data_IF_042409856194
#
_entry.id   IF_042409856194
#
_cell.length_a   1.000
_cell.length_b   1.000
_cell.length_c   1.000
_cell.angle_alpha   90.00
_cell.angle_beta   90.00
_cell.angle_gamma   90.00
#
_symmetry.space_group_name_H-M   'P 1'
#
loop_
_entity.id
_entity.type
_entity.pdbx_description
1 polymer ?
#
# COMPACT_ATOMS: atom_id res chain seq x y z
N UNK A 1 -10.67 9.79 36.03
CA UNK A 1 -10.75 10.28 34.27
C UNK A 1 -12.02 9.03 34.10
N UNK A 2 -12.86 9.41 32.83
CA UNK A 2 -13.71 8.70 32.48
C UNK A 2 -12.76 7.99 31.47
N UNK A 3 -13.44 6.59 31.03
CA UNK A 3 -12.75 5.65 29.84
C UNK A 3 -13.21 6.97 28.70
N UNK A 4 -14.61 7.08 28.48
CA UNK A 4 -14.76 8.25 27.41
C UNK A 4 -13.92 9.49 26.97
N UNK A 5 -13.52 10.10 27.87
CA UNK A 5 -12.39 10.89 28.29
C UNK A 5 -10.97 10.99 27.47
N UNK A 6 -10.45 9.70 27.24
CA UNK A 6 -9.48 9.35 26.99
C UNK A 6 -9.04 9.40 25.44
N UNK A 7 -8.65 9.98 24.95
CA UNK A 7 -7.69 10.04 23.34
C UNK A 7 -7.48 8.82 22.97
N UNK A 8 -6.50 8.39 23.54
CA UNK A 8 -6.29 7.02 22.72
C UNK A 8 -7.47 5.84 22.51
N UNK A 9 -8.46 6.27 23.27
CA UNK A 9 -9.79 5.34 23.50
C UNK A 9 -10.74 5.90 22.00
N UNK A 10 -10.82 6.95 22.33
CA UNK A 10 -11.49 7.58 21.57
C UNK A 10 -11.24 7.12 19.70
N UNK A 11 -9.80 7.23 19.65
CA UNK A 11 -8.86 7.39 18.23
C UNK A 11 -9.31 5.72 18.03
N UNK A 12 -8.85 4.91 18.94
CA UNK A 12 -9.31 3.54 18.41
C UNK A 12 -10.35 3.22 18.35
N UNK A 13 -11.50 3.64 18.95
CA UNK A 13 -13.02 3.77 18.43
C UNK A 13 -13.22 4.45 17.01
N UNK A 14 -12.77 5.81 17.12
CA UNK A 14 -13.19 6.22 15.76
C UNK A 14 -12.95 5.18 14.49
N UNK A 15 -11.46 4.56 14.26
CA UNK A 15 -11.01 3.57 14.08
C UNK A 15 -11.47 2.76 13.36
N UNK A 16 -12.18 2.22 14.36
CA UNK A 16 -12.85 0.87 14.46
C UNK A 16 -14.73 1.03 13.87
N UNK A 17 -15.02 2.26 14.27
CA UNK A 17 -16.14 2.81 13.49
C UNK A 17 -16.16 3.41 11.98
N UNK A 18 -15.16 3.98 11.67
CA UNK A 18 -15.03 4.20 10.42
C UNK A 18 -15.00 2.91 9.27
N UNK A 19 -14.91 1.52 9.72
CA UNK A 19 -14.84 0.36 9.03
C UNK A 19 -16.37 -0.44 9.18
N UNK A 20 -17.59 0.16 9.85
CA UNK A 20 -18.19 -0.74 10.52
C UNK A 20 -19.69 -0.18 9.79
N UNK A 21 -20.69 -0.32 9.63
CA UNK A 21 -21.57 -0.19 8.95
C UNK A 21 -22.27 0.87 10.03
N UNK A 22 -23.70 1.96 9.87
CA UNK A 22 -23.63 2.79 10.75
C UNK A 22 -24.73 2.47 11.72
N UNK A 23 -25.45 1.45 11.29
CA UNK A 23 -26.54 0.91 12.52
C UNK A 23 -25.80 0.26 13.43
N UNK A 24 -24.35 0.00 13.04
CA UNK A 24 -23.53 -1.10 14.22
C UNK A 24 -22.59 -0.41 14.92
N UNK A 25 -22.36 0.88 14.93
CA UNK A 25 -21.24 1.89 15.32
C UNK A 25 -21.19 1.87 16.64
N UNK A 26 -22.28 2.16 17.05
CA UNK A 26 -22.55 2.46 18.59
C UNK A 26 -22.52 0.94 19.56
N UNK A 27 -23.23 0.21 19.03
CA UNK A 27 -22.70 -1.49 19.12
C UNK A 27 -21.31 -1.76 19.32
N UNK A 28 -20.66 -1.43 18.18
CA UNK A 28 -18.99 -1.82 18.58
C UNK A 28 -18.78 -1.04 19.61
N UNK A 29 -18.84 0.44 19.69
CA UNK A 29 -18.13 1.35 20.66
C UNK A 29 -18.67 1.28 22.01
N UNK A 30 -19.90 0.79 22.27
CA UNK A 30 -20.14 0.20 23.64
C UNK A 30 -19.47 -1.37 23.62
N UNK A 31 -19.07 -2.36 23.03
CA UNK A 31 -18.73 -3.47 23.31
C UNK A 31 -17.55 -2.96 23.35
N UNK A 32 -16.82 -2.27 22.74
CA UNK A 32 -15.44 -2.34 23.35
C UNK A 32 -15.06 -1.32 24.74
N UNK A 33 -15.70 -0.53 24.89
CA UNK A 33 -15.94 0.59 26.11
C UNK A 33 -16.37 -0.65 27.09
N UNK A 34 -17.13 -1.71 27.20
CA UNK A 34 -17.39 -2.77 27.93
C UNK A 34 -15.99 -3.46 28.19
N UNK A 35 -15.62 -4.08 26.98
CA UNK A 35 -14.27 -5.21 27.47
C UNK A 35 -13.26 -4.27 28.21
N UNK A 36 -12.72 -2.69 27.74
CA UNK A 36 -12.19 -2.13 28.57
C UNK A 36 -12.59 -1.70 29.93
N UNK A 37 -13.47 -1.35 30.13
CA UNK A 37 -14.24 -1.34 31.70
C UNK A 37 -13.72 -2.86 32.56
N UNK A 38 -14.27 -3.87 31.85
CA UNK A 38 -13.87 -4.86 32.43
C UNK A 38 -12.26 -5.64 32.74
N UNK A 39 -11.59 -4.96 31.62
CA UNK A 39 -9.98 -5.37 31.90
C UNK A 39 -8.87 -4.43 32.38
N UNK A 40 -9.74 -3.70 32.03
CA UNK A 40 -8.86 -2.06 33.08
C UNK A 40 -8.82 -2.58 34.60
N UNK A 41 -7.51 -2.14 35.76
CA UNK A 41 -7.72 -2.00 36.79
C UNK A 41 -8.37 -0.92 36.99
N UNK A 42 -9.35 -0.65 38.65
CA UNK A 42 -9.90 0.18 38.70
C UNK A 42 -9.20 1.42 38.71
N UNK A 43 -8.00 1.75 39.36
CA UNK A 43 -6.99 2.54 39.13
C UNK A 43 -6.04 2.62 37.49
N UNK A 44 -6.30 2.68 36.21
CA UNK A 44 -5.63 2.87 35.51
C UNK A 44 -4.52 3.66 34.87
N UNK A 45 -3.68 3.40 34.34
CA UNK A 45 -2.82 4.13 34.06
C UNK A 45 -2.35 4.56 32.51
N UNK A 46 -2.64 5.26 31.26
CA UNK A 46 -2.05 5.39 29.71
C UNK A 46 -1.26 4.27 29.61
N UNK A 47 -0.48 3.44 30.17
CA UNK A 47 -0.01 2.21 30.18
C UNK A 47 -0.77 0.87 30.28
N UNK A 48 -1.30 0.64 30.95
CA UNK A 48 -2.75 -0.43 31.25
C UNK A 48 -3.40 -0.01 29.68
N UNK A 49 -3.92 0.93 29.60
CA UNK A 49 -4.58 1.46 28.11
C UNK A 49 -4.04 0.75 27.27
N UNK A 50 -2.61 1.26 26.75
CA UNK A 50 -2.18 0.82 25.41
C UNK A 50 -1.74 -0.97 25.55
N UNK A 51 -1.50 -1.18 26.61
CA UNK A 51 -1.41 -2.68 26.86
C UNK A 51 -2.65 -3.29 26.69
N UNK A 52 -3.94 -3.14 26.92
CA UNK A 52 -5.09 -3.18 26.87
C UNK A 52 -5.49 -3.54 25.31
N UNK A 53 -5.47 -2.64 24.70
CA UNK A 53 -5.19 -2.12 23.55
C UNK A 53 -4.89 -2.67 22.28
N UNK A 54 -3.24 -3.32 22.74
CA UNK A 54 -2.36 -3.97 21.70
C UNK A 54 -2.84 -5.45 22.05
N UNK A 55 -3.74 -5.73 23.16
CA UNK A 55 -4.10 -6.95 23.59
C UNK A 55 -5.73 -7.53 22.46
N UNK A 56 -6.72 -6.08 22.38
CA UNK A 56 -7.46 -5.98 21.60
C UNK A 56 -6.96 -6.84 20.32
N UNK A 57 -6.34 -6.02 19.90
CA UNK A 57 -5.55 -5.99 18.55
C UNK A 57 -6.24 -4.72 17.38
N UNK A 58 -5.97 -4.91 15.91
CA UNK A 58 -6.02 -3.92 15.09
C UNK A 58 -7.72 -3.74 15.13
N UNK A 59 -7.96 -2.10 15.11
CA UNK A 59 -9.28 -1.64 15.06
C UNK A 59 -9.91 -2.04 14.11
N UNK A 60 -9.40 -1.97 12.47
CA UNK A 60 -10.03 -2.64 11.54
C UNK A 60 -10.16 -4.33 11.69
N UNK A 61 -9.52 -5.26 12.32
CA UNK A 61 -9.73 -6.70 12.16
C UNK A 61 -10.89 -6.42 12.96
N UNK A 62 -10.84 -6.27 14.04
CA UNK A 62 -11.92 -5.81 14.48
C UNK A 62 -13.37 -5.70 14.14
N UNK A 63 -13.30 -4.33 13.33
CA UNK A 63 -14.73 -3.58 12.61
C UNK A 63 -14.98 -5.30 11.93
N UNK A 64 -14.04 -5.71 10.50
CA UNK A 64 -14.69 -6.79 10.12
C UNK A 64 -15.67 -7.91 11.20
N UNK A 65 -15.52 -8.00 12.15
CA UNK A 65 -16.11 -8.33 13.07
C UNK A 65 -18.12 -8.20 13.50
N UNK A 66 -18.00 -6.68 12.74
CA UNK A 66 -19.01 -6.06 13.09
C UNK A 66 -19.74 -5.79 12.20
N UNK A 67 -18.95 -5.67 10.50
CA UNK A 67 -19.53 -6.11 9.46
C UNK A 67 -20.25 -7.11 9.56
N UNK A 68 -21.61 -7.23 9.26
CA UNK A 68 -22.42 -8.76 8.80
C UNK A 68 -21.46 -9.12 7.79
N UNK A 69 -21.68 -10.47 6.86
CA UNK A 69 -21.77 -10.78 5.63
C UNK A 69 -22.07 -10.10 4.90
N UNK A 70 -22.10 -8.72 4.39
CA UNK A 70 -22.09 -7.62 3.84
C UNK A 70 -20.55 -7.80 3.00
N UNK A 71 -20.90 -8.61 1.46
CA UNK A 71 -19.96 -8.75 0.55
C UNK A 71 -19.44 -7.47 -0.29
N UNK A 72 -19.39 -6.31 0.94
CA UNK A 72 -18.62 -5.47 0.21
C UNK A 72 -16.64 -5.55 -0.39
N UNK A 73 -16.70 -5.63 -1.98
CA UNK A 73 -15.70 -5.99 -2.07
C UNK A 73 -14.41 -5.42 -1.88
N UNK A 74 -14.00 -4.11 -1.37
CA UNK A 74 -13.46 -3.24 -0.81
C UNK A 74 -13.85 -2.31 0.23
N UNK A 75 -12.88 -2.18 1.85
CA UNK A 75 -13.37 -1.75 2.81
C UNK A 75 -12.57 -0.85 3.21
N UNK A 76 -12.82 0.66 3.64
CA UNK A 76 -12.46 1.36 4.67
C UNK A 76 -10.96 1.79 4.31
N UNK A 77 -9.56 1.11 4.33
CA UNK A 77 -8.69 1.95 4.07
C UNK A 77 -7.69 1.31 2.28
N UNK A 78 -8.62 0.07 2.05
CA UNK A 78 -8.44 -0.60 1.03
C UNK A 78 -9.36 0.11 -0.43
N UNK A 79 -10.59 0.59 0.48
CA UNK A 79 -11.31 1.63 -0.59
C UNK A 79 -10.41 2.99 -1.30
N UNK A 80 -10.08 3.07 0.05
CA UNK A 80 -9.20 4.79 -0.07
C UNK A 80 -7.83 4.86 -1.32
N UNK A 81 -7.26 3.27 -0.84
CA UNK A 81 -6.17 3.41 -1.54
C UNK A 81 -6.32 3.01 -3.47
N UNK A 82 -7.73 2.18 -3.80
CA UNK A 82 -8.56 2.15 -4.85
C UNK A 82 -8.65 3.47 -5.19
N UNK A 83 -9.47 4.51 -4.54
CA UNK A 83 -9.99 5.53 -5.29
C UNK A 83 -8.38 6.82 -5.46
N UNK A 84 -7.35 6.36 -4.73
CA UNK A 84 -6.36 6.71 -4.87
C UNK A 84 -5.63 6.27 -6.19
N UNK A 85 -5.61 5.22 -6.56
CA UNK A 85 -5.18 4.51 -7.11
C UNK A 85 -5.98 4.64 -8.89
N UNK A 86 -7.12 4.85 -8.92
CA UNK A 86 -7.55 5.48 -9.70
C UNK A 86 -7.28 7.11 -10.27
N UNK A 87 -7.42 7.96 -9.73
CA UNK A 87 -6.59 9.01 -9.90
C UNK A 87 -5.51 8.97 -10.50
N UNK A 88 -4.24 8.17 -9.76
CA UNK A 88 -3.03 8.16 -10.58
C UNK A 88 -2.64 7.75 -11.77
N UNK A 89 -3.28 6.13 -12.12
CA UNK A 89 -4.00 5.66 -13.06
C UNK A 89 -4.71 6.50 -14.25
N UNK A 90 -5.36 7.48 -14.15
CA UNK A 90 -6.23 7.63 -15.22
C UNK A 90 -4.97 8.89 -15.20
N UNK A 91 -4.01 9.93 -14.44
CA UNK A 91 -3.91 10.82 -14.83
C UNK A 91 -2.24 10.69 -15.65
N UNK A 92 -1.47 8.99 -15.60
CA UNK A 92 -0.55 8.52 -16.33
C UNK A 92 -1.51 8.14 -17.62
N UNK A 93 -2.52 7.61 -17.93
CA UNK A 93 -3.15 7.35 -19.08
C UNK A 93 -3.01 8.49 -19.93
N UNK A 94 -3.68 9.86 -19.28
CA UNK A 94 -4.23 11.01 -19.83
C UNK A 94 -2.47 10.98 -20.31
N UNK A 95 -1.73 11.27 -19.66
CA UNK A 95 -0.34 11.43 -19.99
C UNK A 95 0.42 10.74 -21.30
N UNK A 96 0.12 9.13 -20.81
CA UNK A 96 0.13 8.75 -22.01
C UNK A 96 -0.31 8.55 -23.07
N UNK A 97 -1.67 9.00 -23.05
CA UNK A 97 -2.40 9.80 -24.51
C UNK A 97 -1.52 10.62 -25.48
N UNK A 98 -1.29 11.62 -24.64
CA UNK A 98 -0.78 13.03 -25.29
C UNK A 98 0.60 12.29 -26.01
N UNK A 99 1.48 11.63 -24.94
CA UNK A 99 2.64 11.04 -25.85
C UNK A 99 2.41 10.26 -27.00
N UNK A 100 1.73 9.40 -26.96
CA UNK A 100 1.24 8.55 -27.72
C UNK A 100 0.37 8.98 -29.04
N UNK A 101 -0.21 10.52 -29.40
CA UNK A 101 -0.43 11.57 -29.94
C UNK A 101 0.51 11.87 -30.46
N UNK A 102 2.03 12.63 -29.88
CA UNK A 102 2.78 12.89 -30.18
C UNK A 102 3.78 12.47 -31.52
N UNK A 103 4.04 11.03 -30.99
CA UNK A 103 5.12 10.18 -30.93
C UNK A 103 4.37 8.91 -32.07
N UNK A 104 3.12 8.82 -31.73
CA UNK A 104 2.57 7.71 -32.80
C UNK A 104 1.83 8.17 -33.82
N UNK A 105 1.07 9.28 -34.04
CA UNK A 105 -0.27 9.91 -34.51
C UNK A 105 -0.92 8.78 -35.73
N UNK A 106 0.59 8.81 -36.92
CA UNK A 106 0.05 7.68 -37.82
C UNK A 106 -0.38 6.29 -37.50
N UNK A 107 -0.08 6.01 -35.84
CA UNK A 107 -0.61 4.57 -35.99
C UNK A 107 -2.39 5.16 -35.03
N UNK A 108 -2.65 6.24 -35.30
CA UNK A 108 -4.26 6.41 -34.39
C UNK A 108 -5.11 5.80 -35.58
N UNK A 109 -4.95 6.18 -36.82
CA UNK A 109 -6.01 5.99 -37.75
C UNK A 109 -6.54 4.26 -37.83
N UNK A 110 -5.10 3.48 -36.98
CA UNK A 110 -5.42 1.99 -37.47
C UNK A 110 -6.54 1.80 -35.94
N UNK A 111 -6.22 2.00 -35.01
CA UNK A 111 -7.51 2.08 -33.80
C UNK A 111 -8.32 3.39 -33.69
N UNK A 112 -9.38 3.13 -33.38
CA UNK A 112 -10.39 4.35 -33.45
C UNK A 112 -10.15 5.16 -32.09
N UNK A 113 -10.03 5.87 -32.04
CA UNK A 113 -9.94 6.96 -30.78
C UNK A 113 -10.82 6.24 -29.47
N UNK A 114 -12.12 6.11 -29.70
CA UNK A 114 -12.57 5.99 -28.84
C UNK A 114 -12.33 4.32 -27.96
N UNK A 115 -11.81 3.22 -28.68
CA UNK A 115 -11.18 2.02 -28.56
C UNK A 115 -10.01 2.28 -27.93
N UNK A 116 -8.68 3.12 -28.15
CA UNK A 116 -7.94 3.83 -26.95
C UNK A 116 -8.42 4.26 -26.23
N UNK A 117 -9.58 5.06 -25.70
CA UNK A 117 -10.24 5.63 -24.63
C UNK A 117 -10.62 4.10 -23.83
N UNK A 118 -11.13 3.29 -24.67
CA UNK A 118 -11.68 2.14 -23.92
C UNK A 118 -10.94 1.22 -23.19
N UNK A 119 -9.41 0.96 -23.92
CA UNK A 119 -8.98 0.37 -23.57
C UNK A 119 -7.93 0.80 -22.41
N UNK A 120 -7.62 2.38 -22.15
CA UNK A 120 -7.07 3.13 -20.79
C UNK A 120 -8.32 2.81 -19.58
N UNK A 121 -9.67 3.10 -20.50
CA UNK A 121 -10.37 3.24 -19.44
C UNK A 121 -10.72 2.19 -18.28
N UNK A 122 -10.47 0.57 -19.16
CA UNK A 122 -10.73 -0.75 -18.39
C UNK A 122 -9.47 -0.99 -17.92
N UNK A 123 -8.13 -0.78 -18.39
CA UNK A 123 -7.44 -1.24 -17.70
C UNK A 123 -6.93 -0.39 -16.58
N UNK A 124 -6.95 0.81 -16.44
CA UNK A 124 -6.80 1.62 -15.12
C UNK A 124 -8.17 1.48 -14.43
N UNK A 125 -9.15 1.07 -14.48
CA UNK A 125 -9.80 0.71 -13.63
C UNK A 125 -10.14 -0.99 -12.85
N UNK A 126 -9.22 -2.27 -14.10
CA UNK A 126 -8.74 -3.12 -13.72
C UNK A 126 -7.74 -2.91 -12.55
N UNK A 127 -7.03 -2.18 -13.11
CA UNK A 127 -5.16 -2.56 -12.29
C UNK A 127 -5.23 -1.60 -10.98
N UNK A 128 -6.34 -0.54 -10.59
CA UNK A 128 -6.62 -0.11 -9.63
C UNK A 128 -7.75 -0.94 -8.87
N UNK A 129 -8.60 -1.90 -9.22
CA UNK A 129 -9.70 -2.52 -7.88
C UNK A 129 -8.95 -3.77 -7.72
N UNK A 130 -8.75 -4.95 -8.90
CA UNK A 130 -8.13 -6.21 -8.46
C UNK A 130 -6.59 -5.95 -7.58
N UNK A 131 -5.84 -4.74 -7.84
CA UNK A 131 -4.86 -5.16 -6.48
C UNK A 131 -5.14 -4.69 -5.15
N UNK A 132 -5.89 -3.55 -5.37
CA UNK A 132 -6.76 -3.43 -3.90
C UNK A 132 -7.62 -4.63 -3.11
N UNK A 133 -7.89 -5.20 -4.03
CA UNK A 133 -9.00 -6.40 -3.60
C UNK A 133 -8.00 -7.34 -3.22
N UNK A 134 -6.83 -7.76 -3.84
CA UNK A 134 -5.78 -8.59 -3.38
C UNK A 134 -5.27 -8.00 -1.92
N UNK A 135 -5.08 -6.31 -1.78
CA UNK A 135 -4.29 -6.24 -0.29
C UNK A 135 -5.32 -6.42 0.98
N UNK A 136 -6.70 -5.89 0.58
CA UNK A 136 -8.00 -6.43 1.23
C UNK A 136 -7.83 -7.87 1.93
N UNK A 137 -7.40 -8.58 0.99
CA UNK A 137 -7.54 -9.88 0.94
C UNK A 137 -6.02 -10.89 2.20
N UNK A 138 -4.85 -9.74 1.82
CA UNK A 138 -4.09 -10.27 2.23
C UNK A 138 -4.11 -9.28 4.04
N UNK A 139 -4.82 -8.56 4.29
CA UNK A 139 -5.03 -8.39 5.64
C UNK A 139 -6.11 -9.40 6.29
N UNK A 140 -6.67 -10.19 5.17
CA UNK A 140 -7.62 -11.27 6.35
C UNK A 140 -6.98 -12.31 6.30
N UNK A 141 -6.33 -12.44 5.38
CA UNK A 141 -5.62 -14.20 5.63
C UNK A 141 -4.55 -14.28 6.34
N UNK A 142 -5.04 -15.63 7.23
CA UNK A 142 -3.52 -15.93 8.29
C UNK A 142 -2.29 -15.95 7.49
N UNK A 143 -1.97 -16.59 6.69
CA UNK A 143 -0.79 -16.90 5.50
C UNK A 143 -0.34 -15.22 5.05
N UNK A 144 -1.28 -14.60 4.86
CA UNK A 144 -0.91 -13.42 3.75
C UNK A 144 -0.39 -12.42 4.76
N UNK A 145 -1.15 -12.53 6.03
CA UNK A 145 -0.33 -11.39 7.20
C UNK A 145 0.60 -11.75 7.60
N UNK A 146 1.32 -12.85 7.51
CA UNK A 146 2.98 -13.02 7.46
C UNK A 146 3.55 -11.95 6.89
N UNK A 147 3.19 -10.90 5.85
CA UNK A 147 3.64 -10.15 4.92
C UNK A 147 3.74 -8.94 5.80
N UNK A 148 2.64 -8.65 6.41
CA UNK A 148 2.90 -7.68 7.57
C UNK A 148 3.45 -7.03 8.53
N UNK A 149 3.43 -6.12 8.85
CA UNK A 149 3.85 -5.19 9.65
C UNK A 149 2.76 -5.63 11.61
N UNK A 150 3.34 -6.22 12.30
CA UNK A 150 2.70 -6.71 13.74
C UNK A 150 2.38 -5.34 14.13
N UNK A 151 0.93 -5.12 14.50
CA UNK A 151 0.14 -3.96 14.61
C UNK A 151 0.95 -3.90 16.56
N UNK A 152 0.40 -2.26 16.56
CA UNK A 152 1.00 -1.92 17.81
C UNK A 152 0.18 -0.52 18.06
N UNK A 153 -0.65 -0.50 19.06
CA UNK A 153 -0.92 0.85 19.48
C UNK A 153 -0.57 2.71 19.23
N UNK A 154 0.66 2.29 19.58
CA UNK A 154 1.71 3.58 18.57
C UNK A 154 1.36 4.07 17.02
N UNK A 155 1.02 2.62 16.25
CA UNK A 155 0.45 3.16 15.04
C UNK A 155 -0.78 3.67 15.26
N UNK A 156 -1.66 3.47 15.56
CA UNK A 156 -2.53 4.57 16.24
C UNK A 156 -2.58 5.86 16.20
N UNK A 157 -1.66 6.48 16.25
CA UNK A 157 -1.30 7.84 16.23
C UNK A 157 -1.40 8.62 14.85
N UNK A 158 -0.71 8.02 13.88
CA UNK A 158 -0.25 8.18 12.67
C UNK A 158 -1.56 8.13 11.92
N UNK A 159 -2.75 9.48 11.84
CA UNK A 159 -3.56 9.13 10.92
C UNK A 159 -3.03 9.73 9.62
N UNK A 160 -1.94 8.76 9.10
CA UNK A 160 -1.49 8.69 7.63
C UNK A 160 -2.89 8.81 6.46
N UNK A 161 -3.52 10.22 7.01
CA UNK A 161 -4.43 10.43 5.27
C UNK A 161 -2.77 10.08 4.42
N UNK A 162 -2.64 9.27 3.81
CA UNK A 162 -2.60 8.14 2.65
C UNK A 162 -1.54 9.33 2.02
N UNK A 163 -0.03 9.52 3.11
CA UNK A 163 0.67 10.95 2.31
C UNK A 163 1.70 10.11 1.23
N UNK A 164 1.49 10.43 0.37
CA UNK A 164 2.03 9.68 -0.98
C UNK A 164 2.92 10.62 -0.32
N UNK A 165 4.26 10.56 -0.82
CA UNK A 165 5.60 11.02 -1.00
C UNK A 165 5.33 11.43 -2.51
N UNK A 166 5.56 12.41 -2.11
CA UNK A 166 5.74 13.68 -4.21
C UNK A 166 6.66 12.32 -4.41
N UNK A 167 7.87 11.79 -4.34
CA UNK A 167 8.33 10.89 -5.01
C UNK A 167 7.84 9.48 -5.58
N UNK A 168 6.86 9.26 -4.63
CA UNK A 168 5.89 7.86 -4.85
C UNK A 168 4.96 8.35 -5.59
N UNK A 169 3.97 9.44 -6.22
CA UNK A 169 2.90 9.82 -6.55
C UNK A 169 3.99 9.67 -8.77
N UNK A 170 4.79 10.99 -8.32
CA UNK A 170 6.11 11.65 -9.21
C UNK A 170 6.13 9.69 -10.39
N UNK A 171 6.79 9.17 -9.38
CA UNK A 171 7.07 7.21 -9.90
C UNK A 171 6.19 6.87 -10.55
N UNK A 172 5.18 7.22 -9.83
CA UNK A 172 3.96 5.64 -10.37
C UNK A 172 3.10 6.68 -11.44
N UNK A 173 2.90 8.08 -11.54
CA UNK A 173 2.95 8.58 -12.78
C UNK A 173 3.77 8.14 -13.51
N UNK A 174 5.24 8.49 -14.09
CA UNK A 174 6.01 8.39 -14.65
C UNK A 174 5.79 6.81 -15.68
N UNK A 175 6.16 6.09 -14.66
CA UNK A 175 6.25 4.51 -14.92
C UNK A 175 4.82 4.27 -15.45
N UNK A 176 3.53 3.95 -14.88
CA UNK A 176 2.31 3.61 -15.78
C UNK A 176 2.21 4.86 -17.26
N UNK A 177 2.69 5.45 -16.83
CA UNK A 177 2.50 6.36 -18.70
C UNK A 177 2.81 5.45 -19.47
N UNK A 178 4.67 5.26 -19.31
CA UNK A 178 4.97 4.31 -19.98
C UNK A 178 4.34 2.78 -20.22
N UNK A 179 3.93 2.10 -18.90
CA UNK A 179 2.83 1.00 -19.69
C UNK A 179 2.10 1.14 -20.40
N UNK A 180 1.25 2.33 -20.40
CA UNK A 180 -0.13 2.88 -21.15
C UNK A 180 0.33 2.63 -22.27
N UNK A 181 1.91 3.80 -22.71
CA UNK A 181 2.02 3.80 -23.95
C UNK A 181 2.61 2.97 -24.28
N UNK A 182 3.20 1.96 -23.89
CA UNK A 182 3.90 0.42 -24.49
C UNK A 182 2.21 -0.06 -24.69
N UNK A 183 1.12 -0.10 -23.82
CA UNK A 183 0.12 -1.05 -24.30
C UNK A 183 -0.50 -0.62 -25.59
N UNK A 184 -0.98 0.78 -25.71
CA UNK A 184 -1.25 1.36 -26.92
C UNK A 184 -0.85 1.63 -28.02
N UNK A 185 1.03 1.16 -27.85
CA UNK A 185 2.03 0.74 -29.10
C UNK A 185 1.84 -0.39 -29.51
N UNK A 186 1.39 -1.40 -28.37
CA UNK A 186 1.50 -2.92 -28.93
C UNK A 186 0.07 -3.40 -29.59
N UNK A 187 -0.84 -2.72 -28.96
CA UNK A 187 -2.23 -3.06 -29.59
C UNK A 187 -2.47 -2.68 -30.83
N UNK A 188 -1.96 -1.03 -31.22
CA UNK A 188 -2.12 -0.72 -32.42
C UNK A 188 -0.65 -1.58 -33.48
N UNK A 189 0.76 -2.03 -32.94
CA UNK A 189 1.01 -2.60 -33.64
C UNK A 189 0.81 -3.91 -34.18
N UNK A 190 1.42 -4.49 -34.95
CA UNK A 190 1.27 -6.40 -35.47
C UNK A 190 1.96 -6.99 -34.37
N UNK A 191 2.22 -6.57 -33.42
CA UNK A 191 2.92 -7.49 -31.75
C UNK A 191 2.11 -8.81 -31.57
N UNK A 192 2.65 -9.86 -31.40
CA UNK A 192 2.16 -11.01 -30.70
C UNK A 192 1.17 -10.86 -29.83
N UNK A 193 0.00 -11.39 -29.58
CA UNK A 193 -0.83 -11.05 -28.45
C UNK A 193 -0.14 -11.91 -27.32
N UNK A 194 0.53 -12.92 -27.45
CA UNK A 194 1.25 -13.14 -25.91
C UNK A 194 2.32 -12.23 -25.32
N UNK A 195 3.28 -11.78 -26.04
CA UNK A 195 3.93 -10.38 -25.55
C UNK A 195 3.05 -9.10 -25.00
N UNK A 196 1.43 -8.88 -25.81
CA UNK A 196 1.16 -7.84 -25.30
C UNK A 196 0.41 -8.74 -24.06
N UNK A 197 -0.14 -9.84 -23.57
CA UNK A 197 -0.50 -9.84 -22.71
C UNK A 197 0.81 -9.91 -21.23
N UNK A 198 1.91 -10.31 -21.82
CA UNK A 198 3.64 -10.20 -20.77
C UNK A 198 3.36 -8.93 -20.19
N UNK A 199 3.12 -7.91 -21.04
CA UNK A 199 3.18 -6.40 -20.87
C UNK A 199 2.08 -5.58 -19.92
N UNK A 200 0.82 -6.63 -19.93
CA UNK A 200 -0.22 -6.56 -19.00
C UNK A 200 -0.27 -6.84 -17.84
N UNK A 201 0.39 -7.89 -17.79
CA UNK A 201 1.08 -8.98 -16.75
C UNK A 201 1.90 -8.31 -15.40
N UNK A 202 2.56 -7.60 -16.25
CA UNK A 202 4.05 -6.70 -15.78
C UNK A 202 3.38 -5.52 -15.18
N UNK A 203 2.65 -4.64 -15.99
CA UNK A 203 2.13 -3.63 -15.49
C UNK A 203 1.23 -4.06 -14.06
N UNK A 204 0.20 -4.73 -14.01
CA UNK A 204 -0.23 -5.66 -13.07
C UNK A 204 0.47 -5.73 -11.74
N UNK A 205 1.72 -6.53 -11.69
CA UNK A 205 2.60 -6.83 -10.75
C UNK A 205 2.98 -5.92 -10.50
N UNK A 206 3.58 -4.57 -11.12
CA UNK A 206 3.74 -3.32 -10.69
C UNK A 206 2.90 -2.46 -9.92
N UNK A 207 1.60 -2.34 -10.42
CA UNK A 207 0.63 -1.69 -9.51
C UNK A 207 0.37 -2.44 -8.51
N UNK A 208 0.23 -3.76 -8.25
CA UNK A 208 0.25 -4.50 -7.23
C UNK A 208 1.09 -3.75 -5.97
N UNK A 209 2.34 -3.91 -6.31
CA UNK A 209 3.83 -3.79 -5.50
C UNK A 209 2.84 -2.14 -4.78
N UNK A 210 2.96 -0.99 -5.94
CA UNK A 210 2.61 -0.08 -5.20
C UNK A 210 1.29 0.45 -4.67
N UNK A 211 0.60 -0.55 -4.42
CA UNK A 211 -0.70 -0.86 -3.80
C UNK A 211 -0.35 -2.13 -2.52
N UNK A 212 0.64 -2.57 -2.62
CA UNK A 212 0.72 -3.33 -1.30
C UNK A 212 1.68 -2.06 -0.47
N UNK A 213 2.51 -1.35 -1.14
CA UNK A 213 3.11 -0.72 -0.34
C UNK A 213 2.71 0.47 0.49
N UNK A 214 1.83 1.64 -0.37
CA UNK A 214 0.72 2.23 0.06
C UNK A 214 -0.22 1.86 1.20
N UNK A 215 -0.23 0.81 1.42
CA UNK A 215 -1.25 -0.07 1.96
C UNK A 215 -0.70 -0.11 3.76
N UNK A 216 0.35 -0.43 3.18
CA UNK A 216 1.53 -0.79 4.78
C UNK A 216 2.21 0.60 5.34
N UNK A 217 2.21 1.57 4.39
CA UNK A 217 3.09 2.48 5.09
C UNK A 217 4.02 2.54 5.83
N UNK A 218 5.23 1.61 5.99
CA UNK A 218 6.06 1.05 7.12
C UNK A 218 7.66 0.54 5.85
N UNK A 219 8.28 1.40 6.02
CA UNK A 219 9.72 0.75 5.10
C UNK A 219 10.21 -0.52 5.49
N UNK A 220 9.69 -0.93 6.71
CA UNK A 220 10.11 -2.18 7.57
C UNK A 220 9.46 -3.34 7.41
N UNK A 221 8.57 -3.66 6.50
CA UNK A 221 7.78 -4.55 6.51
C UNK A 221 8.08 -5.52 5.56
N UNK A 222 7.91 -7.14 5.47
CA UNK A 222 8.34 -7.90 4.33
C UNK A 222 7.86 -7.57 2.87
N UNK A 223 6.80 -6.59 2.95
CA UNK A 223 6.90 -5.71 1.46
C UNK A 223 7.43 -4.91 0.47
N UNK A 224 8.42 -4.49 1.39
CA UNK A 224 9.83 -4.34 0.83
C UNK A 224 10.83 -5.43 0.01
N UNK A 225 10.63 -6.35 0.73
CA UNK A 225 11.30 -7.99 -0.15
C UNK A 225 10.49 -8.00 -1.32
N UNK A 226 9.23 -8.23 -1.13
CA UNK A 226 7.98 -8.25 -2.52
C UNK A 226 7.94 -7.81 -3.60
N UNK A 227 8.48 -5.80 -3.28
CA UNK A 227 8.77 -5.05 -3.79
C UNK A 227 10.32 -5.04 -4.84
N UNK A 228 11.20 -5.60 -4.08
CA UNK A 228 12.32 -5.92 -4.89
C UNK A 228 12.17 -7.09 -5.39
N UNK A 229 11.52 -8.29 -5.29
CA UNK A 229 11.03 -9.13 -6.56
C UNK A 229 10.33 -8.56 -7.10
N UNK A 230 9.52 -8.36 -7.60
CA UNK A 230 8.58 -7.62 -8.58
C UNK A 230 9.62 -6.47 -9.23
N UNK A 231 10.27 -5.44 -8.68
CA UNK A 231 11.21 -4.80 -9.82
C UNK A 231 12.23 -5.66 -10.31
N UNK A 232 12.75 -6.62 -9.92
CA UNK A 232 13.58 -7.48 -10.00
C UNK A 232 13.26 -8.35 -11.70
N UNK A 233 12.15 -8.92 -11.11
CA UNK A 233 11.49 -9.91 -12.02
C UNK A 233 11.43 -9.04 -13.57
N UNK A 234 10.60 -7.36 -13.44
CA UNK A 234 9.99 -6.37 -14.26
C UNK A 234 10.99 -6.19 -15.18
N UNK A 235 12.56 -5.83 -14.08
CA UNK A 235 13.50 -5.73 -15.26
C UNK A 235 14.02 -6.71 -16.37
N UNK A 236 14.28 -8.25 -15.49
CA UNK A 236 14.45 -9.55 -16.26
C UNK A 236 13.38 -9.93 -17.43
N UNK A 237 12.67 -9.69 -17.37
CA UNK A 237 11.41 -9.70 -18.49
C UNK A 237 11.42 -8.75 -19.19
N UNK A 238 11.84 -7.50 -19.34
CA UNK A 238 11.76 -6.25 -20.17
C UNK A 238 12.91 -6.60 -20.87
N UNK A 239 14.42 -6.84 -20.33
CA UNK A 239 15.30 -7.03 -20.55
C UNK A 239 15.31 -8.27 -21.85
N UNK A 240 14.90 -9.25 -21.78
CA UNK A 240 14.73 -10.15 -22.69
C UNK A 240 13.54 -9.76 -23.64
N UNK A 241 12.67 -9.13 -23.42
CA UNK A 241 11.61 -8.86 -24.63
C UNK A 241 12.56 -7.81 -25.26
N UNK A 242 13.18 -6.40 -24.85
CA UNK A 242 13.85 -5.89 -25.79
C UNK A 242 15.14 -6.50 -26.82
N UNK A 243 15.56 -7.75 -26.43
CA UNK A 243 16.40 -8.44 -27.32
C UNK A 243 15.53 -9.21 -28.34
N UNK A 244 14.12 -9.77 -27.80
CA UNK A 244 14.00 -10.91 -28.61
C UNK A 244 12.75 -10.76 -29.11
N UNK A 245 11.77 -9.30 -28.85
CA UNK A 245 10.65 -9.65 -28.90
C UNK A 245 9.73 -8.14 -29.53
N UNK A 246 10.77 -7.00 -29.11
CA UNK A 246 10.82 -5.60 -29.05
C UNK A 246 11.59 -5.01 -29.00
N UNK A 247 12.67 -5.00 -29.97
CA UNK A 247 13.86 -4.38 -29.77
C UNK A 247 13.64 -2.49 -30.07
N UNK A 248 14.62 -1.73 -29.90
CA UNK A 248 14.71 -0.43 -29.56
C UNK A 248 13.37 0.39 -28.60
N UNK A 249 12.57 -0.42 -28.36
CA UNK A 249 11.04 0.46 -27.51
C UNK A 249 11.88 1.59 -26.46
N UNK A 250 11.30 3.16 -26.48
CA UNK A 250 11.74 3.82 -26.01
C UNK A 250 11.08 3.46 -24.08
N UNK A 251 9.65 3.10 -24.02
CA UNK A 251 8.95 3.28 -22.98
C UNK A 251 9.27 1.87 -22.52
N UNK A 252 10.16 0.73 -22.66
CA UNK A 252 10.67 -0.28 -22.09
C UNK A 252 11.74 -0.02 -21.27
N UNK A 253 12.66 1.14 -22.27
CA UNK A 253 13.69 1.63 -21.59
C UNK A 253 13.95 2.08 -19.97
N UNK A 254 12.87 2.81 -20.79
CA UNK A 254 12.39 4.09 -19.61
C UNK A 254 11.66 3.29 -17.79
N UNK A 255 10.39 2.08 -18.37
CA UNK A 255 11.03 1.51 -17.03
C UNK A 255 11.87 0.91 -16.60
N UNK A 256 12.77 -0.04 -17.40
CA UNK A 256 13.69 -0.83 -16.19
C UNK A 256 14.54 0.33 -15.69
N UNK A 257 14.63 1.39 -16.00
CA UNK A 257 15.28 2.35 -15.77
C UNK A 257 14.78 2.86 -14.28
N UNK A 258 13.14 3.39 -14.35
CA UNK A 258 12.78 3.45 -13.02
C UNK A 258 12.51 2.62 -11.69
N UNK A 259 12.40 1.58 -12.37
CA UNK A 259 12.70 0.31 -11.74
C UNK A 259 13.85 -0.37 -10.90
N UNK A 260 14.68 0.18 -11.86
CA UNK A 260 16.62 0.27 -11.22
C UNK A 260 16.26 1.54 -9.88
N UNK A 261 16.12 2.78 -10.35
CA UNK A 261 15.85 4.10 -9.73
C UNK A 261 14.95 3.95 -8.03
N UNK A 262 13.66 2.92 -8.45
CA UNK A 262 13.09 2.28 -7.04
C UNK A 262 13.82 1.18 -6.42
N UNK A 263 14.49 0.55 -7.16
CA UNK A 263 15.46 -0.32 -6.01
C UNK A 263 16.56 0.59 -5.17
N UNK A 264 17.39 1.39 -6.04
CA UNK A 264 18.08 2.19 -5.09
C UNK A 264 17.58 3.30 -3.84
N UNK A 265 16.40 3.50 -4.28
CA UNK A 265 15.66 4.12 -3.50
C UNK A 265 15.48 3.67 -2.07
N UNK A 266 14.41 2.54 -2.59
CA UNK A 266 14.28 0.92 -1.00
C UNK A 266 15.83 1.03 -0.80
N UNK A 267 16.78 0.82 -1.26
CA UNK A 267 18.13 0.10 -0.55
C UNK A 267 18.71 0.79 0.33
N UNK A 268 18.72 2.69 0.12
CA UNK A 268 18.95 3.43 0.41
C UNK A 268 17.72 3.75 2.14
N UNK A 269 16.73 3.55 2.06
CA UNK A 269 15.80 3.85 2.89
C UNK A 269 16.16 2.89 4.06
N UNK A 270 16.27 1.57 3.51
CA UNK A 270 16.19 0.18 4.17
C UNK A 270 17.49 0.60 5.26
N UNK A 271 19.15 1.38 4.80
CA UNK A 271 20.17 1.30 5.05
C UNK A 271 19.40 2.61 6.80
N UNK A 272 19.15 3.60 6.02
CA UNK A 272 18.55 4.88 7.04
C UNK A 272 17.96 4.63 8.18
N UNK A 273 16.96 3.25 8.03
CA UNK A 273 16.20 3.01 8.81
C UNK A 273 16.34 2.20 9.93
N UNK A 274 17.59 1.16 9.22
CA UNK A 274 18.09 0.25 10.07
C UNK A 274 18.74 0.91 11.14
N UNK A 275 19.64 1.97 10.55
CA UNK A 275 20.59 3.22 11.79
C UNK A 275 19.31 3.15 12.86
N UNK A 276 18.16 4.18 12.45
CA UNK A 276 17.43 4.63 13.40
C UNK A 276 17.01 3.45 14.10
N UNK A 277 16.64 2.49 13.95
CA UNK A 277 16.39 1.46 14.52
C UNK A 277 17.16 0.68 15.86
N UNK A 278 18.00 0.69 15.06
CA UNK A 278 19.77 0.44 16.04
C UNK A 278 19.89 1.06 17.23
N UNK A 279 19.73 2.84 16.75
CA UNK A 279 19.68 3.86 17.69
C UNK A 279 19.10 3.67 18.46
N UNK A 280 17.44 3.50 18.27
CA UNK A 280 16.21 2.99 19.30
C UNK A 280 16.75 2.42 20.18
N UNK A 281 17.37 0.93 19.45
CA UNK A 281 17.63 0.02 20.48
C UNK A 281 18.10 -0.02 21.56
N UNK A 282 19.62 1.42 21.05
CA UNK A 282 20.72 1.62 22.00
C UNK A 282 20.15 2.10 23.03
N UNK A 283 19.52 3.28 22.62
CA UNK A 283 18.68 4.35 23.51
C UNK A 283 17.66 3.23 24.47
N UNK A 284 16.91 2.54 24.39
CA UNK A 284 16.53 1.51 24.98
C UNK A 284 17.19 0.47 26.08
N UNK A 285 18.28 0.00 25.88
CA UNK A 285 19.05 -0.53 26.32
C UNK A 285 19.61 0.05 27.70
N UNK A 286 20.65 1.79 27.52
CA UNK A 286 21.01 2.52 27.68
C UNK A 286 19.56 2.94 29.28
N UNK A 287 18.82 3.23 28.51
CA UNK A 287 17.60 3.55 29.43
C UNK A 287 17.43 2.45 30.33
N UNK A 288 17.20 1.71 30.36
CA UNK A 288 17.16 -0.12 31.37
C UNK A 288 18.19 -0.01 32.22
N UNK A 289 19.40 0.11 31.71
CA UNK A 289 20.54 0.16 32.36
C UNK A 289 20.55 1.02 33.26
N UNK A 290 20.31 2.21 33.20
CA UNK A 290 20.32 3.45 33.85
C UNK A 290 19.11 2.91 35.49
N UNK A 291 18.37 2.78 34.70
CA UNK A 291 17.05 2.10 35.79
C UNK A 291 17.40 1.21 36.81
N UNK A 292 18.02 0.22 36.17
CA UNK A 292 18.79 -0.95 37.58
C UNK A 292 19.81 -0.51 38.12
N UNK A 293 20.76 0.74 37.60
CA UNK A 293 21.71 1.66 37.96
C UNK A 293 21.07 2.17 39.62
N UNK A 294 20.40 2.72 39.35
CA UNK A 294 19.35 3.75 40.14
C UNK A 294 19.02 2.56 41.21
N UNK A 295 18.20 1.11 40.95
CA UNK A 295 17.72 0.77 42.15
C UNK A 295 18.55 0.30 43.05
N UNK A 296 19.55 -0.34 42.04
CA UNK A 296 21.21 -0.75 43.38
C UNK A 296 21.64 0.14 44.01
N UNK A 297 21.64 1.83 43.53
CA UNK A 297 21.99 2.95 44.51
C UNK A 297 21.05 2.86 45.93
N UNK A 298 20.12 2.81 45.54
CA UNK A 298 18.61 2.43 46.81
C UNK A 298 18.58 1.90 47.71
N UNK A 299 19.56 0.92 47.80
CA UNK A 299 19.41 -0.23 47.94
C UNK A 299 20.58 -0.19 48.84
#
# INVERSE_FOLDING_TARGET
MKLIDNEIINRYIYYLCRYIPYDKKELAKDEIMDILQRRLPIAYTDKDIKDELNRLGNPYEIGLKYSNKGNFLLNGKSYEIFISMIYMLFSAGAVSLILFFFNYFARISKLGFFEILQTIILTAFMLALIPSWICEKVKSTKILKTFMKAWSIDDLYESSSIKHSIYGIIFVLIYSSMFFLLQLYTKTGNIEKSTYNIIILLFFINVLRDTLRISEDSTVSNIVYVAYIFDLLTISIFAILLKFAIPNIFPIRVIIFMNVVDILYMTVNLFRDKNIISLRKKRKRENRNRKYKKIDEDK
#
